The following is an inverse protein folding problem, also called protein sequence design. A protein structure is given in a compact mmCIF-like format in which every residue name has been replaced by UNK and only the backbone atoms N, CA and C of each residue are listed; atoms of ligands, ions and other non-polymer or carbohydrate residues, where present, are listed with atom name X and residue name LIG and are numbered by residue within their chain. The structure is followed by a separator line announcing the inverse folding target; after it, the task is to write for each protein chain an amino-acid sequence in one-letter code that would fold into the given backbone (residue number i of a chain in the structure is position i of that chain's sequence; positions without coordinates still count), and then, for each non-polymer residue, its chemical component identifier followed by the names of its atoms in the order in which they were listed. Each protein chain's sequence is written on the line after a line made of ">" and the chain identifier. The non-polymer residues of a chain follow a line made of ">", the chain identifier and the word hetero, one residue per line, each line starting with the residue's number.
data_IF_159375224786
#
_entry.id   IF_159375224786
#
_cell.length_a   1.000
_cell.length_b   1.000
_cell.length_c   1.000
_cell.angle_alpha   90.00
_cell.angle_beta   90.00
_cell.angle_gamma   90.00
#
_symmetry.space_group_name_H-M   'P 1'
#
loop_
_entity.id
_entity.type
_entity.pdbx_description
1 polymer ?
#
# COMPACT_ATOMS: atom_id res chain seq x y z
N UNK A 1 -28.34 -14.15 -5.20
CA UNK A 1 -26.99 -14.09 -4.33
C UNK A 1 -27.16 -12.04 -4.57
N UNK A 2 -27.78 -11.06 -4.16
CA UNK A 2 -27.97 -9.95 -4.75
C UNK A 2 -26.21 -9.17 -3.70
N UNK A 3 -25.42 -9.12 -4.76
CA UNK A 3 -23.87 -8.73 -4.59
C UNK A 3 -24.08 -7.68 -3.47
N UNK A 4 -22.82 -7.87 -2.66
CA UNK A 4 -22.53 -6.71 -1.66
C UNK A 4 -22.30 -5.19 -2.16
N UNK A 5 -22.36 -4.80 -3.92
CA UNK A 5 -22.31 -3.60 -4.18
C UNK A 5 -23.39 -2.81 -4.30
N UNK A 6 -25.14 -3.53 -4.11
CA UNK A 6 -26.07 -2.87 -3.46
C UNK A 6 -26.32 -2.53 -1.84
N UNK A 7 -25.31 -2.70 -1.40
CA UNK A 7 -25.21 -2.12 0.32
C UNK A 7 -24.00 -0.84 0.19
N UNK A 8 -23.37 -1.04 -1.04
CA UNK A 8 -22.21 -0.25 -0.90
C UNK A 8 -22.68 1.37 -1.60
N UNK A 9 -23.42 1.37 -2.38
CA UNK A 9 -23.93 2.46 -3.41
C UNK A 9 -24.83 3.39 -2.75
N UNK A 10 -25.74 2.62 -1.95
CA UNK A 10 -27.08 3.08 -0.94
C UNK A 10 -26.65 3.83 0.24
N UNK A 11 -25.02 3.76 0.63
CA UNK A 11 -24.61 4.88 1.60
C UNK A 11 -24.42 6.16 0.92
N UNK A 12 -23.94 6.22 -0.45
CA UNK A 12 -23.52 7.37 -0.72
C UNK A 12 -24.36 8.58 -1.34
N UNK A 13 -25.78 7.80 -1.17
CA UNK A 13 -27.03 9.10 -2.26
C UNK A 13 -27.80 9.93 -0.75
N UNK A 14 -26.52 9.26 0.33
CA UNK A 14 -27.15 10.32 1.71
C UNK A 14 -26.32 11.40 1.88
N UNK A 15 -25.42 11.27 1.21
CA UNK A 15 -25.12 12.96 1.74
C UNK A 15 -25.60 14.15 1.00
N UNK A 16 -26.63 14.04 -0.11
CA UNK A 16 -27.15 15.35 -0.15
C UNK A 16 -28.77 14.83 -0.26
N UNK A 17 -29.25 14.75 1.10
CA UNK A 17 -30.62 14.33 1.63
C UNK A 17 -31.63 16.10 1.69
N UNK A 18 -32.05 16.05 0.05
CA UNK A 18 -33.26 17.23 -0.40
C UNK A 18 -34.24 16.86 0.45
N UNK A 19 -34.48 17.31 1.62
CA UNK A 19 -36.19 17.44 1.67
C UNK A 19 -37.15 17.59 0.80
N UNK A 20 -37.97 16.81 0.60
CA UNK A 20 -38.55 17.07 -0.61
C UNK A 20 -40.22 17.75 -0.29
N UNK A 21 -39.98 18.63 0.85
CA UNK A 21 -41.09 19.55 1.80
C UNK A 21 -40.93 20.62 2.49
N UNK A 22 -39.33 21.18 1.96
CA UNK A 22 -39.21 22.87 2.11
C UNK A 22 -38.02 23.41 2.30
N UNK A 23 -37.67 24.44 2.11
CA UNK A 23 -36.70 25.31 1.57
C UNK A 23 -35.28 24.95 1.96
N UNK A 24 -34.34 25.16 0.76
CA UNK A 24 -33.15 25.27 0.55
C UNK A 24 -32.20 26.19 1.88
N UNK A 25 -31.91 25.21 2.87
CA UNK A 25 -30.51 25.77 3.22
C UNK A 25 -29.45 24.53 2.92
N UNK A 26 -28.15 25.48 2.70
CA UNK A 26 -26.87 25.06 2.25
C UNK A 26 -26.74 23.78 2.89
N UNK A 27 -26.83 22.41 2.73
CA UNK A 27 -26.14 21.45 3.09
C UNK A 27 -24.53 21.26 2.92
N UNK A 28 -23.88 21.01 4.28
CA UNK A 28 -22.40 20.84 3.68
C UNK A 28 -22.16 19.36 3.47
N UNK A 29 -21.37 19.44 2.39
CA UNK A 29 -20.75 17.90 1.69
C UNK A 29 -20.32 17.43 3.03
N UNK A 30 -21.30 16.53 3.28
CA UNK A 30 -20.60 15.36 4.46
C UNK A 30 -19.90 14.09 3.45
N UNK A 31 -18.48 14.14 3.77
CA UNK A 31 -17.79 13.10 3.25
C UNK A 31 -18.00 12.07 2.40
N UNK A 32 -17.98 12.18 1.34
CA UNK A 32 -17.99 10.61 0.79
C UNK A 32 -17.12 9.77 0.87
N UNK A 33 -16.92 9.40 2.34
CA UNK A 33 -15.56 8.47 2.13
C UNK A 33 -16.27 7.01 1.60
N UNK A 34 -15.47 6.79 0.02
CA UNK A 34 -14.89 6.08 -0.35
C UNK A 34 -15.40 5.83 -1.86
N UNK A 35 -14.78 5.85 -3.02
CA UNK A 35 -14.48 5.04 -3.86
C UNK A 35 -15.56 5.28 -5.42
N UNK A 36 -16.45 6.68 -5.39
CA UNK A 36 -17.18 7.15 -6.09
C UNK A 36 -16.96 8.23 -6.99
N UNK A 37 -16.81 9.13 -8.73
CA UNK A 37 -16.80 9.84 -8.84
C UNK A 37 -18.08 10.54 -9.89
N UNK A 38 -18.71 11.82 -9.26
CA UNK A 38 -20.20 12.44 -9.34
C UNK A 38 -19.77 12.44 -10.80
N UNK A 39 -20.67 11.96 -11.85
CA UNK A 39 -20.57 12.71 -13.21
C UNK A 39 -21.57 13.51 -13.25
N UNK A 40 -22.81 13.24 -12.82
CA UNK A 40 -23.65 14.34 -12.95
C UNK A 40 -24.89 14.16 -11.57
N UNK A 41 -25.51 15.32 -11.46
CA UNK A 41 -26.06 15.28 -10.27
C UNK A 41 -27.57 16.24 -10.72
N UNK A 42 -28.97 16.41 -10.53
CA UNK A 42 -29.33 17.24 -10.67
C UNK A 42 -29.56 18.44 -9.83
N UNK A 43 -29.54 20.13 -10.45
CA UNK A 43 -29.17 20.90 -9.73
C UNK A 43 -30.42 21.19 -8.44
N UNK A 44 -31.32 20.58 -8.76
CA UNK A 44 -32.26 20.88 -7.31
C UNK A 44 -33.53 20.19 -8.15
N UNK A 45 -34.17 20.14 -7.10
CA UNK A 45 -35.72 18.81 -7.94
C UNK A 45 -36.45 19.56 -8.83
N UNK A 46 -36.56 18.51 -9.69
CA UNK A 46 -36.88 19.05 -11.13
C UNK A 46 -38.40 18.31 -11.05
N UNK A 47 -39.35 18.98 -12.67
CA UNK A 47 -40.44 18.11 -13.20
C UNK A 47 -40.63 17.21 -14.03
N UNK A 48 -40.88 16.46 -14.40
CA UNK A 48 -40.98 15.29 -16.01
C UNK A 48 -42.20 15.50 -15.69
N UNK A 49 -42.79 15.89 -17.29
CA UNK A 49 -44.31 15.41 -17.49
C UNK A 49 -44.37 14.01 -18.50
N UNK A 50 -45.35 13.25 -18.11
CA UNK A 50 -45.36 11.94 -18.37
C UNK A 50 -45.13 11.50 -19.79
N UNK A 51 -44.41 10.14 -19.85
CA UNK A 51 -44.30 10.23 -21.72
C UNK A 51 -42.70 11.07 -22.40
N UNK A 52 -42.68 11.97 -22.32
CA UNK A 52 -41.88 12.75 -22.07
C UNK A 52 -39.95 12.15 -21.57
N UNK A 53 -39.00 12.78 -23.00
CA UNK A 53 -38.19 11.95 -22.20
C UNK A 53 -37.44 12.97 -21.81
N UNK A 54 -36.58 12.38 -20.89
CA UNK A 54 -35.59 13.95 -20.54
C UNK A 54 -34.44 13.10 -20.56
N UNK A 55 -33.40 14.07 -21.26
CA UNK A 55 -32.10 13.61 -21.70
C UNK A 55 -30.63 14.16 -21.00
N UNK A 56 -30.19 13.80 -20.17
CA UNK A 56 -28.77 14.32 -19.85
C UNK A 56 -27.78 13.65 -20.24
N UNK A 57 -26.81 14.63 -20.37
CA UNK A 57 -25.72 14.27 -20.83
C UNK A 57 -24.86 14.14 -19.93
N UNK A 58 -23.14 12.89 -20.12
CA UNK A 58 -22.70 12.97 -18.73
C UNK A 58 -20.86 11.93 -19.77
N UNK A 59 -20.38 12.14 -19.28
CA UNK A 59 -19.04 11.73 -19.50
C UNK A 59 -18.52 10.83 -18.94
N UNK A 60 -18.73 9.23 -19.26
CA UNK A 60 -17.85 8.15 -18.49
C UNK A 60 -15.91 8.81 -18.27
N UNK A 61 -15.78 8.45 -17.58
CA UNK A 61 -13.88 8.84 -17.31
C UNK A 61 -13.53 7.55 -17.04
N UNK A 62 -13.74 6.11 -17.04
CA UNK A 62 -13.51 4.83 -16.73
C UNK A 62 -14.45 3.85 -17.54
N UNK A 63 -13.75 2.82 -17.54
CA UNK A 63 -14.86 1.16 -17.73
C UNK A 63 -15.49 0.80 -16.89
N UNK A 64 -15.29 1.90 -16.08
CA UNK A 64 -16.03 1.04 -14.41
C UNK A 64 -17.52 1.31 -14.50
N UNK A 65 -18.14 0.52 -13.36
CA UNK A 65 -19.54 0.17 -12.94
C UNK A 65 -20.54 1.63 -12.67
N UNK A 66 -21.14 2.14 -13.30
CA UNK A 66 -21.85 3.26 -13.69
C UNK A 66 -22.96 2.97 -12.24
N UNK A 67 -23.18 3.92 -11.32
CA UNK A 67 -24.48 3.86 -10.87
C UNK A 67 -25.71 4.90 -11.15
N UNK A 68 -26.90 4.76 -11.75
CA UNK A 68 -27.36 5.73 -12.01
C UNK A 68 -28.89 5.50 -10.97
N UNK A 69 -29.10 6.65 -10.03
CA UNK A 69 -29.87 7.23 -9.12
C UNK A 69 -31.02 7.64 -9.16
N UNK A 70 -31.76 7.41 -9.43
CA UNK A 70 -33.36 8.49 -9.25
C UNK A 70 -34.08 8.17 -8.38
N UNK A 71 -34.30 9.83 -7.62
CA UNK A 71 -35.09 9.70 -6.35
C UNK A 71 -36.30 10.87 -6.85
N UNK A 72 -37.69 9.89 -5.95
CA UNK A 72 -38.70 10.73 -6.15
C UNK A 72 -39.59 10.74 -5.06
N UNK A 73 -40.75 11.29 -5.32
CA UNK A 73 -41.45 11.62 -3.23
C UNK A 73 -42.01 10.25 -3.72
N UNK A 74 -42.65 9.52 -4.56
CA UNK A 74 -43.48 8.53 -4.82
C UNK A 74 -42.74 7.49 -6.19
N UNK A 75 -42.91 5.92 -5.60
CA UNK A 75 -42.17 5.25 -6.63
C UNK A 75 -43.42 5.39 -8.24
N UNK A 76 -42.64 5.02 -8.82
CA UNK A 76 -43.22 5.71 -10.36
C UNK A 76 -42.92 4.38 -11.50
N UNK A 77 -43.90 3.87 -12.32
CA UNK A 77 -42.95 3.27 -13.71
C UNK A 77 -42.31 4.37 -14.35
N UNK A 78 -41.31 4.08 -14.53
CA UNK A 78 -40.48 4.79 -15.38
C UNK A 78 -39.20 3.94 -16.62
N UNK A 79 -39.03 4.54 -17.77
CA UNK A 79 -37.74 4.07 -18.59
C UNK A 79 -36.23 4.82 -18.60
N UNK A 80 -35.37 3.36 -18.55
CA UNK A 80 -34.27 4.63 -18.62
C UNK A 80 -33.45 3.95 -19.47
N UNK A 81 -32.92 5.07 -20.26
CA UNK A 81 -32.09 4.51 -22.18
C UNK A 81 -30.64 5.08 -21.82
N UNK A 82 -30.08 4.56 -22.14
CA UNK A 82 -28.41 5.22 -22.79
C UNK A 82 -27.97 5.20 -23.78
N UNK A 83 -27.34 6.46 -24.29
CA UNK A 83 -27.39 6.38 -26.16
C UNK A 83 -25.60 7.17 -25.93
N UNK A 84 -25.01 6.42 -26.35
CA UNK A 84 -24.12 7.02 -27.58
C UNK A 84 -23.55 8.28 -27.59
N UNK A 85 -22.51 8.96 -27.53
CA UNK A 85 -21.88 10.15 -28.31
C UNK A 85 -22.74 10.85 -29.68
N UNK A 86 -23.20 9.64 -30.43
CA UNK A 86 -24.09 9.98 -31.73
C UNK A 86 -25.72 10.22 -31.36
N UNK A 87 -26.59 9.97 -30.22
CA UNK A 87 -27.54 9.58 -29.89
C UNK A 87 -28.16 8.54 -30.43
N UNK A 88 -27.41 7.39 -29.90
CA UNK A 88 -27.80 5.81 -30.76
C UNK A 88 -27.62 5.23 -29.72
N UNK A 89 -28.86 4.66 -29.38
CA UNK A 89 -28.93 3.21 -27.88
C UNK A 89 -27.59 2.56 -27.80
N UNK A 90 -27.10 2.21 -26.68
CA UNK A 90 -26.16 1.78 -26.64
C UNK A 90 -26.74 0.26 -26.42
N UNK A 91 -25.85 -0.18 -26.76
CA UNK A 91 -25.73 -2.04 -27.48
C UNK A 91 -25.17 -2.52 -25.76
N UNK A 92 -25.67 -2.42 -25.20
CA UNK A 92 -25.63 -3.21 -23.81
C UNK A 92 -26.80 -3.97 -23.36
N UNK A 93 -26.74 -4.75 -22.47
CA UNK A 93 -27.99 -5.76 -21.81
C UNK A 93 -28.83 -4.64 -20.80
N UNK A 94 -30.06 -4.88 -21.36
CA UNK A 94 -31.40 -4.12 -20.55
C UNK A 94 -30.82 -2.69 -20.85
N UNK A 95 -30.84 -2.16 -21.98
CA UNK A 95 -30.96 -0.71 -22.59
C UNK A 95 -31.75 -0.80 -23.54
N UNK A 96 -33.18 -0.13 -23.60
CA UNK A 96 -33.44 0.71 -22.29
C UNK A 96 -33.69 -0.22 -21.57
N UNK A 97 -33.97 0.32 -19.75
CA UNK A 97 -34.57 -0.66 -19.19
C UNK A 97 -35.92 0.15 -18.50
N UNK A 98 -37.02 -1.22 -18.42
CA UNK A 98 -38.26 -0.41 -17.81
C UNK A 98 -38.01 -1.03 -16.42
N UNK A 99 -38.32 0.27 -15.26
CA UNK A 99 -38.87 -0.55 -13.97
C UNK A 99 -40.36 0.34 -13.51
N UNK A 100 -40.21 -0.38 -12.48
CA UNK A 100 -41.94 -0.71 -12.49
C UNK A 100 -41.76 0.09 -10.66
N UNK A 101 -43.02 0.01 -9.95
CA UNK A 101 -43.33 0.78 -8.37
C UNK A 101 -42.53 0.00 -7.65
N UNK A 102 -42.31 -1.67 -7.75
CA UNK A 102 -42.03 -2.62 -6.99
C UNK A 102 -40.31 -2.77 -6.84
N UNK A 103 -39.71 -2.17 -8.11
CA UNK A 103 -37.94 -1.85 -7.97
C UNK A 103 -37.68 -1.07 -7.25
N UNK A 104 -38.48 0.02 -6.65
CA UNK A 104 -38.16 1.54 -6.11
C UNK A 104 -38.12 1.07 -4.28
N UNK A 105 -37.13 1.61 -3.62
CA UNK A 105 -36.80 1.59 -2.27
C UNK A 105 -37.59 3.25 -1.48
N UNK A 106 -38.08 2.84 -0.56
CA UNK A 106 -38.21 3.47 0.36
C UNK A 106 -37.00 4.24 1.41
N UNK A 107 -36.83 5.51 1.42
CA UNK A 107 -35.75 5.98 1.62
C UNK A 107 -36.38 7.08 3.36
N UNK A 108 -35.93 6.46 4.31
CA UNK A 108 -36.57 7.00 5.25
C UNK A 108 -36.35 8.41 5.71
N UNK A 109 -34.85 8.45 5.64
CA UNK A 109 -34.04 9.49 5.83
C UNK A 109 -34.58 10.83 5.06
N UNK A 110 -35.16 10.74 3.50
CA UNK A 110 -35.37 11.13 2.23
C UNK A 110 -36.87 11.63 2.20
N UNK A 111 -37.62 10.70 2.89
CA UNK A 111 -38.29 10.58 3.42
C UNK A 111 -39.74 10.46 1.80
N UNK A 112 -38.77 9.62 0.85
CA UNK A 112 -38.98 9.66 -0.61
C UNK A 112 -38.80 8.49 -0.77
N UNK A 113 -38.67 7.48 -2.16
CA UNK A 113 -37.62 6.84 -2.95
C UNK A 113 -37.02 6.64 -3.76
N UNK A 114 -35.98 5.87 -3.77
CA UNK A 114 -34.92 5.89 -4.74
C UNK A 114 -34.93 4.21 -5.33
N UNK A 115 -34.35 4.51 -7.13
CA UNK A 115 -34.14 3.69 -7.75
C UNK A 115 -32.78 3.85 -8.16
N UNK A 116 -32.03 2.43 -8.38
CA UNK A 116 -30.38 2.66 -8.40
C UNK A 116 -30.34 1.76 -9.52
N UNK A 117 -29.76 1.98 -10.65
CA UNK A 117 -29.63 1.10 -12.28
C UNK A 117 -28.18 0.96 -12.10
N UNK A 118 -27.38 -0.44 -11.80
CA UNK A 118 -26.37 -0.19 -11.99
C UNK A 118 -25.31 -1.04 -13.02
N UNK A 119 -25.02 -0.47 -13.66
CA UNK A 119 -24.70 -0.44 -15.50
C UNK A 119 -23.24 -0.06 -15.34
N UNK A 120 -22.53 -1.87 -16.43
CA UNK A 120 -21.41 -2.33 -16.69
C UNK A 120 -20.67 -2.07 -18.45
N UNK A 121 -19.61 -2.42 -18.74
CA UNK A 121 -19.17 -2.29 -19.90
C UNK A 121 -19.10 -1.24 -20.92
N UNK A 122 -19.26 0.09 -20.09
CA UNK A 122 -18.67 1.14 -20.61
C UNK A 122 -17.17 1.01 -20.96
N UNK A 123 -17.13 2.40 -21.80
CA UNK A 123 -15.79 2.60 -22.49
C UNK A 123 -15.33 4.08 -21.79
N UNK A 124 -14.38 5.11 -21.74
CA UNK A 124 -14.60 5.86 -21.56
C UNK A 124 -15.09 6.91 -23.23
N UNK A 125 -15.84 8.00 -22.30
CA UNK A 125 -16.35 9.02 -23.39
C UNK A 125 -17.83 9.50 -23.27
N UNK A 126 -18.66 10.16 -23.88
CA UNK A 126 -19.43 11.11 -24.06
C UNK A 126 -20.90 10.03 -24.07
N UNK A 127 -21.89 10.44 -23.03
CA UNK A 127 -22.60 9.48 -22.95
C UNK A 127 -24.01 10.76 -22.62
N UNK A 128 -25.29 9.66 -22.96
CA UNK A 128 -26.70 10.49 -22.29
C UNK A 128 -27.39 9.65 -21.73
N UNK A 129 -28.19 10.20 -20.56
CA UNK A 129 -29.25 9.45 -20.11
C UNK A 129 -30.37 9.75 -20.22
N UNK A 130 -31.17 9.09 -20.78
CA UNK A 130 -32.43 8.87 -21.03
C UNK A 130 -33.40 8.74 -19.80
N UNK A 131 -34.65 9.26 -19.20
CA UNK A 131 -35.63 9.50 -18.83
C UNK A 131 -36.92 9.69 -18.84
N UNK A 132 -37.74 8.65 -18.99
CA UNK A 132 -38.84 8.19 -19.49
C UNK A 132 -40.18 8.13 -18.31
N UNK A 133 -40.70 9.06 -17.72
CA UNK A 133 -41.87 8.55 -16.37
C UNK A 133 -42.93 8.09 -17.09
N UNK A 134 -43.83 7.47 -16.97
CA UNK A 134 -45.34 7.08 -17.15
C UNK A 134 -46.15 7.91 -16.24
N UNK A 135 -45.78 9.13 -15.51
CA UNK A 135 -46.48 9.61 -14.28
C UNK A 135 -45.56 11.08 -14.64
N UNK A 136 -46.59 12.12 -14.32
CA UNK A 136 -46.06 13.77 -14.28
C UNK A 136 -44.96 13.28 -12.45
N UNK A 137 -43.82 13.64 -12.54
CA UNK A 137 -43.18 12.92 -11.11
C UNK A 137 -42.18 14.20 -11.09
N UNK A 138 -41.78 14.60 -9.70
CA UNK A 138 -40.54 15.17 -9.19
C UNK A 138 -39.62 14.21 -9.12
N UNK A 139 -38.23 14.38 -9.51
CA UNK A 139 -37.49 13.82 -9.02
C UNK A 139 -35.53 14.35 -9.58
N UNK A 140 -34.54 13.67 -8.73
CA UNK A 140 -33.73 14.07 -8.69
C UNK A 140 -32.82 12.63 -9.27
N UNK A 141 -31.86 13.20 -10.25
CA UNK A 141 -30.85 12.13 -11.11
C UNK A 141 -29.61 12.17 -10.59
N UNK A 142 -28.85 11.53 -10.17
CA UNK A 142 -27.77 11.25 -9.74
C UNK A 142 -27.40 9.99 -10.58
N UNK A 143 -26.19 10.54 -11.57
CA UNK A 143 -24.38 9.67 -11.61
C UNK A 143 -23.38 9.87 -11.63
N UNK A 144 -22.96 8.12 -11.29
CA UNK A 144 -21.78 7.96 -10.53
C UNK A 144 -21.49 7.04 -11.21
N UNK A 145 -19.71 7.13 -11.06
CA UNK A 145 -19.08 6.29 -11.68
C UNK A 145 -18.15 5.70 -10.51
N UNK A 146 -17.90 4.49 -10.65
CA UNK A 146 -17.11 3.19 -9.39
C UNK A 146 -15.70 3.86 -9.84
N UNK A 147 -15.07 4.06 -8.47
CA UNK A 147 -13.41 4.46 -8.73
C UNK A 147 -12.58 3.09 -8.44
N UNK A 148 -11.50 2.81 -8.74
CA UNK A 148 -11.15 1.98 -8.23
C UNK A 148 -10.09 2.07 -6.57
N UNK A 149 -10.14 1.45 -5.60
CA UNK A 149 -9.43 1.56 -4.76
C UNK A 149 -7.82 2.11 -4.69
N UNK A 150 -7.08 3.46 -5.30
CA UNK A 150 -5.93 3.75 -5.54
C UNK A 150 -5.27 3.24 -4.15
N UNK A 151 -4.52 2.41 -4.43
CA UNK A 151 -3.42 1.79 -3.68
C UNK A 151 -1.50 1.94 -3.92
N UNK A 152 -0.95 2.63 -3.27
CA UNK A 152 0.34 2.09 -3.33
C UNK A 152 0.92 1.36 -2.41
N UNK A 153 1.50 0.37 -3.11
CA UNK A 153 2.01 -0.91 -2.36
C UNK A 153 2.54 -1.08 -1.05
N UNK A 154 3.47 0.05 -0.96
CA UNK A 154 3.84 0.40 0.56
C UNK A 154 3.40 1.93 1.21
N UNK A 155 2.69 1.91 1.73
CA UNK A 155 2.76 3.76 2.57
C UNK A 155 4.35 4.17 3.33
N UNK A 156 4.57 3.11 4.02
CA UNK A 156 6.34 3.07 4.77
C UNK A 156 7.46 2.12 3.80
N UNK A 157 8.53 2.02 3.53
CA UNK A 157 9.55 1.48 3.31
C UNK A 157 11.39 1.82 3.89
N UNK A 158 11.33 0.83 4.58
CA UNK A 158 13.21 0.75 5.02
C UNK A 158 13.75 -0.16 3.94
N UNK A 159 14.77 0.59 3.15
CA UNK A 159 15.52 0.67 2.04
C UNK A 159 17.02 0.47 2.77
N UNK A 160 17.65 -0.06 2.13
CA UNK A 160 19.74 -0.39 2.87
C UNK A 160 20.02 0.51 1.61
N UNK A 161 20.94 1.78 1.86
CA UNK A 161 21.64 1.75 1.23
C UNK A 161 22.12 0.98 0.29
N UNK A 162 22.05 1.57 -1.35
CA UNK A 162 23.05 1.03 -2.13
C UNK A 162 21.79 -0.35 -2.66
N UNK A 163 20.92 -0.21 -2.08
CA UNK A 163 19.50 -1.30 -2.76
C UNK A 163 18.45 -0.34 -3.32
N UNK A 164 17.57 -1.51 -3.97
CA UNK A 164 16.24 -0.53 -4.19
C UNK A 164 14.93 -1.39 -3.70
N UNK A 165 14.23 -0.94 -3.78
CA UNK A 165 12.23 -1.79 -3.16
C UNK A 165 11.76 -1.00 -4.74
N UNK A 166 11.00 -1.93 -5.13
CA UNK A 166 9.63 -1.49 -6.39
C UNK A 166 8.53 -1.24 -5.67
N UNK A 167 8.28 0.07 -5.94
CA UNK A 167 7.09 0.50 -5.70
C UNK A 167 5.89 0.02 -6.83
N UNK A 168 4.85 -0.59 -6.93
CA UNK A 168 3.36 -0.12 -7.22
C UNK A 168 2.11 0.37 -6.74
N UNK A 169 1.82 0.60 -7.80
CA UNK A 169 -0.25 1.44 -7.96
C UNK A 169 -0.82 0.30 -8.37
N UNK A 170 -1.81 0.30 -7.81
CA UNK A 170 -3.54 -0.56 -7.94
C UNK A 170 -4.76 0.54 -8.00
N UNK A 171 -4.86 -0.02 -8.95
CA UNK A 171 -6.45 1.12 -9.09
C UNK A 171 -6.00 2.31 -10.04
N UNK A 172 -4.87 2.42 -10.35
CA UNK A 172 -4.55 3.58 -11.29
C UNK A 172 -3.51 3.29 -12.06
N UNK A 173 -3.07 4.03 -13.35
CA UNK A 173 -2.12 3.94 -14.15
C UNK A 173 -1.46 5.17 -13.47
N UNK A 174 0.03 5.06 -13.40
CA UNK A 174 1.21 6.46 -12.65
C UNK A 174 1.75 6.87 -14.00
N UNK A 175 1.33 8.43 -14.19
CA UNK A 175 1.93 9.23 -14.71
C UNK A 175 3.16 9.75 -14.30
N UNK A 176 3.81 9.68 -13.07
CA UNK A 176 4.79 9.72 -13.06
C UNK A 176 5.55 9.47 -11.41
N UNK A 177 6.35 9.29 -11.15
CA UNK A 177 7.27 8.97 -9.80
C UNK A 177 8.31 10.44 -9.51
N UNK A 178 8.24 10.65 -8.20
CA UNK A 178 9.41 11.89 -7.19
C UNK A 178 10.05 11.35 -6.52
N UNK A 179 10.62 11.73 -6.22
CA UNK A 179 11.07 11.74 -4.91
C UNK A 179 11.62 13.24 -4.23
N UNK A 180 11.06 13.53 -2.88
CA UNK A 180 11.43 14.59 -2.12
C UNK A 180 12.62 15.03 -2.16
N UNK A 181 13.29 13.94 -2.00
CA UNK A 181 15.12 14.44 -1.73
C UNK A 181 15.65 12.84 -2.18
N UNK A 182 16.48 13.40 -3.75
CA UNK A 182 17.37 12.20 -4.05
C UNK A 182 18.57 11.94 -3.68
N UNK A 183 18.84 12.82 -2.70
CA UNK A 183 20.13 12.36 -2.04
C UNK A 183 20.48 11.44 -1.00
N UNK A 184 19.02 11.53 -0.79
CA UNK A 184 18.80 10.51 0.20
C UNK A 184 18.05 8.83 -0.09
N UNK A 185 17.29 9.00 -1.38
CA UNK A 185 16.40 7.88 -2.35
C UNK A 185 16.00 8.43 -3.21
N UNK A 186 16.30 7.99 -4.56
CA UNK A 186 15.67 8.43 -5.85
C UNK A 186 15.10 7.26 -6.42
N UNK A 187 13.93 7.47 -7.43
CA UNK A 187 12.91 6.53 -8.15
C UNK A 187 12.64 6.54 -9.09
N UNK A 188 13.04 6.20 -10.22
CA UNK A 188 13.00 5.80 -11.04
C UNK A 188 11.66 5.95 -12.08
N UNK A 189 11.50 5.99 -13.04
CA UNK A 189 10.13 5.87 -13.96
C UNK A 189 8.86 4.78 -13.99
N UNK A 190 10.12 3.74 -13.34
CA UNK A 190 9.14 2.26 -13.34
C UNK A 190 8.72 2.57 -11.70
N UNK A 191 9.35 3.09 -10.53
CA UNK A 191 8.74 3.28 -9.46
C UNK A 191 9.77 1.97 -8.76
N UNK A 192 10.86 1.94 -9.43
CA UNK A 192 12.17 1.60 -8.58
C UNK A 192 13.02 2.26 -8.05
N UNK A 193 12.61 2.26 -6.40
CA UNK A 193 13.37 3.03 -5.41
C UNK A 193 14.43 2.88 -5.24
N UNK A 194 15.47 3.72 -5.50
CA UNK A 194 17.06 3.25 -4.99
C UNK A 194 17.52 4.12 -3.66
N UNK A 195 18.21 3.64 -2.32
CA UNK A 195 18.48 4.34 -1.61
C UNK A 195 20.20 4.65 -1.53
N UNK A 196 20.20 5.83 -1.17
CA UNK A 196 21.64 6.73 -1.57
C UNK A 196 22.07 7.11 -0.90
N UNK A 197 21.86 7.41 0.41
CA UNK A 197 22.31 8.18 1.88
C UNK A 197 21.32 7.90 2.81
N UNK A 198 21.55 7.13 4.34
CA UNK A 198 20.83 7.02 4.57
C UNK A 198 20.10 8.23 5.42
N UNK A 199 18.71 8.30 5.95
CA UNK A 199 18.44 9.54 6.06
C UNK A 199 16.56 8.91 5.99
N UNK A 200 15.57 9.91 5.69
CA UNK A 200 14.28 9.91 5.64
C UNK A 200 13.35 10.97 4.75
N UNK A 201 13.21 10.02 3.51
CA UNK A 201 12.41 11.01 2.95
C UNK A 201 11.06 10.64 2.10
N UNK A 202 10.60 11.34 1.09
CA UNK A 202 8.74 10.99 0.89
C UNK A 202 9.16 10.33 -0.84
N UNK A 203 8.59 9.78 -0.96
CA UNK A 203 8.52 9.08 -2.37
C UNK A 203 6.97 9.13 -3.04
N UNK A 204 6.95 9.95 -4.22
CA UNK A 204 4.96 10.36 -4.75
C UNK A 204 5.45 9.34 -6.09
N UNK A 205 3.78 9.03 -6.00
CA UNK A 205 3.16 8.45 -7.18
C UNK A 205 2.17 9.21 -7.55
N UNK A 206 1.99 10.12 -9.00
CA UNK A 206 1.06 11.08 -9.54
C UNK A 206 0.42 9.84 -10.02
N UNK A 207 -1.30 9.60 -10.15
CA UNK A 207 -1.65 9.03 -11.47
C UNK A 207 -1.93 9.87 -12.32
N UNK A 208 -2.57 9.04 -13.65
CA UNK A 208 -2.98 9.81 -14.76
C UNK A 208 -4.37 10.73 -14.14
N UNK A 209 -5.42 10.08 -13.32
CA UNK A 209 -6.51 11.50 -13.02
C UNK A 209 -5.63 12.32 -11.72
N UNK A 210 -4.46 12.40 -11.38
CA UNK A 210 -3.82 13.55 -10.70
C UNK A 210 -3.91 13.61 -8.96
N UNK A 211 -4.03 12.29 -8.50
CA UNK A 211 -4.14 11.69 -7.27
C UNK A 211 -2.52 11.33 -6.78
N UNK A 212 -1.91 11.56 -5.85
CA UNK A 212 -0.94 11.97 -5.19
C UNK A 212 -0.47 10.90 -3.99
N UNK A 213 -0.14 9.62 -4.35
CA UNK A 213 -0.21 8.37 -3.28
C UNK A 213 1.15 8.69 -2.71
N UNK A 214 1.19 8.36 -1.38
CA UNK A 214 2.79 8.59 -0.76
C UNK A 214 3.39 7.18 0.12
N UNK A 215 4.20 7.86 -0.02
CA UNK A 215 5.81 6.75 0.82
C UNK A 215 6.26 7.28 1.48
N UNK A 216 6.71 6.97 2.77
CA UNK A 216 7.54 7.32 3.77
C UNK A 216 8.93 6.31 3.34
N UNK A 217 10.12 6.90 2.93
CA UNK A 217 11.22 6.17 2.65
C UNK A 217 11.82 6.20 3.75
N UNK A 218 12.23 5.05 4.49
CA UNK A 218 13.43 5.39 5.40
C UNK A 218 14.69 4.47 4.87
N UNK A 219 15.99 5.49 4.42
CA UNK A 219 17.27 4.99 4.05
C UNK A 219 18.07 4.16 5.36
N UNK A 220 18.36 3.21 5.55
CA UNK A 220 19.34 2.71 6.83
C UNK A 220 21.06 2.22 6.35
N UNK A 221 21.81 2.81 6.88
CA UNK A 221 23.44 2.18 6.13
C UNK A 221 23.46 0.79 6.62
N UNK A 222 23.96 -0.13 5.55
CA UNK A 222 24.76 -1.28 5.50
C UNK A 222 25.42 -1.95 6.33
N UNK A 223 24.78 -2.59 7.32
CA UNK A 223 25.08 -2.48 8.27
C UNK A 223 24.66 -3.40 8.99
N UNK A 224 25.33 -4.71 9.90
CA UNK A 224 24.26 -5.48 10.39
C UNK A 224 24.45 -5.31 11.77
N UNK A 225 23.39 -5.08 13.00
CA UNK A 225 23.26 -5.49 14.51
C UNK A 225 22.38 -5.98 14.76
N UNK A 226 23.06 -6.87 15.98
CA UNK A 226 22.39 -7.76 16.89
C UNK A 226 22.73 -7.58 18.50
N UNK A 227 21.90 -8.27 19.36
CA UNK A 227 21.82 -7.86 20.65
C UNK A 227 23.27 -8.47 20.70
N UNK A 228 24.14 -7.80 21.95
CA UNK A 228 25.36 -8.21 22.76
C UNK A 228 25.14 -9.21 23.89
N UNK A 229 26.00 -10.11 23.75
CA UNK A 229 25.72 -11.09 24.72
C UNK A 229 27.25 -10.63 26.24
N UNK A 230 26.14 -10.63 27.45
CA UNK A 230 26.93 -10.62 28.83
C UNK A 230 26.93 -11.89 29.17
N UNK A 231 28.10 -12.02 30.38
CA UNK A 231 28.58 -13.44 30.98
C UNK A 231 27.64 -13.58 31.57
N UNK A 232 26.46 -13.10 32.41
CA UNK A 232 25.55 -13.22 33.01
C UNK A 232 24.39 -14.20 32.10
N UNK A 233 24.33 -14.29 30.66
CA UNK A 233 23.40 -14.58 30.09
C UNK A 233 24.01 -15.97 29.73
N UNK A 234 24.84 -16.53 30.15
CA UNK A 234 25.57 -18.06 30.12
C UNK A 234 25.25 -18.42 31.46
N UNK A 235 25.39 -20.02 31.55
CA UNK A 235 25.71 -20.86 32.27
C UNK A 235 26.50 -20.45 33.25
N UNK A 236 27.09 -21.46 34.44
CA UNK A 236 28.33 -21.43 34.98
C UNK A 236 29.05 -22.40 34.23
N UNK A 237 30.45 -21.44 34.11
CA UNK A 237 31.55 -22.39 33.58
C UNK A 237 31.44 -21.99 31.90
N UNK A 238 30.50 -21.72 31.49
CA UNK A 238 30.21 -21.60 30.33
C UNK A 238 30.96 -19.94 29.55
N UNK A 239 30.98 -19.89 28.22
CA UNK A 239 31.85 -18.85 27.00
C UNK A 239 31.06 -19.22 26.15
N UNK A 240 30.79 -18.29 25.44
CA UNK A 240 29.72 -17.49 24.24
C UNK A 240 30.47 -16.84 22.77
N UNK A 241 30.06 -16.35 22.00
CA UNK A 241 30.12 -15.68 21.16
C UNK A 241 29.45 -15.05 20.37
N UNK A 242 29.44 -13.96 20.11
CA UNK A 242 28.04 -13.49 19.28
C UNK A 242 28.72 -11.91 18.43
N UNK A 243 28.45 -12.33 17.36
CA UNK A 243 28.80 -11.21 16.14
C UNK A 243 27.56 -10.63 16.69
N UNK A 244 27.75 -9.25 17.17
CA UNK A 244 26.07 -7.79 16.80
C UNK A 244 26.48 -6.95 16.09
N UNK A 245 27.74 -6.68 15.52
CA UNK A 245 27.83 -5.86 14.93
C UNK A 245 28.76 -5.99 13.33
N UNK A 246 28.93 -5.50 12.07
CA UNK A 246 29.38 -6.11 10.88
C UNK A 246 29.22 -4.84 9.66
N UNK A 247 30.37 -4.76 9.00
CA UNK A 247 30.01 -3.32 7.58
C UNK A 247 31.43 -3.64 6.92
N UNK A 248 31.36 -2.74 6.30
CA UNK A 248 32.27 -2.94 5.03
C UNK A 248 33.61 -2.14 5.36
N UNK A 249 34.46 -1.91 5.03
CA UNK A 249 35.94 -1.04 5.45
C UNK A 249 35.70 -0.41 4.04
N UNK A 250 36.53 0.54 3.86
CA UNK A 250 36.83 1.03 2.70
C UNK A 250 37.66 -0.08 1.62
N UNK A 251 38.02 -0.90 1.47
CA UNK A 251 38.93 -1.61 0.77
C UNK A 251 37.43 -2.74 0.49
N UNK A 252 36.45 -2.83 0.86
CA UNK A 252 35.00 -3.29 0.75
C UNK A 252 35.78 -5.14 1.76
N UNK A 253 36.45 -5.27 2.70
CA UNK A 253 36.24 -6.12 3.52
C UNK A 253 35.44 -6.44 4.18
N UNK A 254 34.62 -7.53 4.30
CA UNK A 254 33.83 -7.52 5.58
C UNK A 254 34.21 -7.61 7.14
N UNK A 255 33.97 -6.21 7.92
CA UNK A 255 34.53 -6.49 9.04
C UNK A 255 33.52 -6.80 10.21
N UNK A 256 33.31 -7.89 11.13
CA UNK A 256 32.68 -8.23 11.95
C UNK A 256 33.35 -7.97 13.54
N UNK A 257 32.59 -7.37 14.25
CA UNK A 257 32.77 -7.29 15.86
C UNK A 257 32.39 -8.32 16.37
N UNK A 258 32.42 -9.26 16.98
CA UNK A 258 32.30 -10.25 18.11
C UNK A 258 32.70 -9.35 19.70
N UNK A 259 31.09 -10.02 20.34
CA UNK A 259 31.36 -9.92 21.67
C UNK A 259 31.67 -11.43 22.47
N UNK A 260 32.95 -11.78 22.35
CA UNK A 260 33.40 -12.69 23.95
C UNK A 260 32.77 -12.47 25.23
N UNK A 261 32.19 -13.74 25.76
CA UNK A 261 31.79 -13.39 26.78
C UNK A 261 32.02 -15.19 27.81
N UNK A 262 32.45 -14.66 29.58
CA UNK A 262 32.88 -16.11 29.77
C UNK A 262 32.47 -15.89 31.35
N UNK A 263 31.82 -16.77 32.17
CA UNK A 263 31.04 -16.68 32.87
C UNK A 263 31.53 -17.96 33.96
N UNK A 264 33.10 -18.04 34.29
CA UNK A 264 33.70 -18.69 35.35
C UNK A 264 34.23 -17.55 36.36
N UNK A 265 35.14 -18.32 37.26
CA UNK A 265 35.94 -17.57 38.12
C UNK A 265 37.26 -17.44 37.37
N UNK A 266 38.04 -18.17 36.63
CA UNK A 266 38.92 -17.74 36.19
C UNK A 266 39.04 -17.40 34.77
N UNK A 267 39.78 -17.86 33.79
CA UNK A 267 39.46 -17.22 32.24
C UNK A 267 39.52 -18.15 31.36
N UNK A 268 38.93 -17.45 30.50
CA UNK A 268 39.30 -17.91 28.47
C UNK A 268 40.34 -17.35 27.70
N UNK A 269 41.38 -18.06 27.50
CA UNK A 269 42.56 -17.52 26.65
C UNK A 269 42.52 -17.75 25.19
N UNK A 270 41.55 -18.72 24.50
CA UNK A 270 41.72 -19.02 23.24
C UNK A 270 40.26 -19.37 22.66
N UNK A 271 39.91 -18.97 21.52
CA UNK A 271 39.39 -19.74 21.02
C UNK A 271 39.53 -20.64 19.64
N UNK A 272 39.34 -22.18 20.02
CA UNK A 272 39.61 -23.28 18.82
C UNK A 272 38.75 -23.01 17.67
N UNK A 273 38.99 -23.82 16.46
CA UNK A 273 38.33 -24.34 15.53
C UNK A 273 37.35 -23.00 14.98
N UNK A 274 37.09 -21.99 15.38
CA UNK A 274 36.41 -20.83 15.01
C UNK A 274 36.02 -20.63 13.23
N UNK A 275 34.66 -20.81 13.24
CA UNK A 275 34.40 -20.73 12.40
C UNK A 275 32.68 -19.35 11.95
N UNK A 276 32.99 -18.92 11.27
CA UNK A 276 32.01 -17.68 11.51
C UNK A 276 31.84 -17.75 9.92
N UNK A 277 29.97 -18.13 9.82
CA UNK A 277 29.18 -17.88 8.33
C UNK A 277 28.93 -17.12 8.21
N UNK A 278 28.58 -16.10 7.08
CA UNK A 278 27.51 -14.81 6.88
C UNK A 278 26.93 -15.52 5.52
N UNK A 279 25.48 -15.47 6.00
CA UNK A 279 24.54 -15.38 4.81
C UNK A 279 23.79 -14.39 4.64
N UNK A 280 23.34 -14.18 3.14
CA UNK A 280 22.45 -13.09 3.03
C UNK A 280 20.97 -13.49 3.50
N UNK A 281 20.07 -12.64 3.01
CA UNK A 281 18.47 -12.53 3.16
C UNK A 281 17.84 -14.00 2.81
N UNK A 282 18.16 -14.87 1.98
CA UNK A 282 17.87 -15.79 1.35
C UNK A 282 18.76 -16.93 1.72
N UNK A 283 19.49 -16.98 2.71
CA UNK A 283 20.29 -18.11 3.46
C UNK A 283 21.30 -18.83 3.30
N UNK A 284 21.61 -17.91 1.99
CA UNK A 284 22.83 -17.98 0.95
C UNK A 284 24.26 -18.07 1.66
N UNK A 285 25.18 -18.49 1.78
CA UNK A 285 26.59 -17.93 1.94
C UNK A 285 27.04 -17.16 1.32
N UNK A 286 27.62 -16.09 2.09
CA UNK A 286 27.84 -15.10 0.94
C UNK A 286 29.78 -15.16 2.08
N UNK A 287 30.35 -15.18 3.00
CA UNK A 287 31.70 -15.17 3.53
C UNK A 287 31.42 -16.18 4.27
N UNK A 288 32.45 -16.73 4.77
CA UNK A 288 32.94 -17.71 5.73
C UNK A 288 34.37 -16.99 6.01
N UNK A 289 34.48 -16.81 7.58
CA UNK A 289 35.90 -16.92 8.81
C UNK A 289 36.29 -18.08 8.71
N UNK A 290 37.65 -18.37 9.09
CA UNK A 290 37.89 -19.39 9.82
C UNK A 290 39.07 -19.80 10.06
N UNK A 291 39.71 -20.04 10.99
CA UNK A 291 40.79 -20.54 11.78
C UNK A 291 40.80 -21.13 12.74
N UNK A 292 42.01 -21.93 12.47
CA UNK A 292 42.48 -23.45 14.03
C UNK A 292 42.31 -22.57 15.10
N UNK A 293 42.26 -21.63 15.35
CA UNK A 293 42.78 -21.01 16.80
C UNK A 293 42.98 -19.58 16.55
N UNK A 294 42.16 -18.54 17.51
CA UNK A 294 42.26 -17.07 18.13
C UNK A 294 42.77 -16.69 19.45
N UNK A 295 43.54 -16.65 19.42
CA UNK A 295 44.05 -16.47 21.20
C UNK A 295 43.39 -14.87 21.42
N UNK A 296 42.41 -15.02 22.95
CA UNK A 296 41.49 -14.26 23.30
C UNK A 296 41.43 -13.81 24.70
N UNK A 297 41.83 -13.39 25.43
CA UNK A 297 41.98 -13.36 26.96
C UNK A 297 40.62 -12.66 27.39
N UNK A 298 40.20 -13.71 28.29
CA UNK A 298 38.62 -12.82 28.99
C UNK A 298 38.45 -13.70 30.42
N UNK A 299 38.53 -12.32 31.35
CA UNK A 299 38.87 -12.76 32.42
C UNK A 299 37.30 -13.36 33.03
N UNK A 300 37.53 -13.71 34.06
CA UNK A 300 36.24 -14.43 34.63
C UNK A 300 35.27 -13.38 34.69
N UNK A 301 33.43 -13.77 34.99
CA UNK A 301 32.68 -13.44 34.98
C UNK A 301 32.80 -11.90 34.04
N UNK A 302 33.16 -11.63 32.85
CA UNK A 302 33.43 -10.69 32.11
C UNK A 302 33.48 -10.85 30.25
N UNK A 303 33.36 -9.69 29.51
CA UNK A 303 33.22 -10.03 28.42
C UNK A 303 34.60 -8.97 27.30
N UNK A 304 34.65 -9.31 26.24
CA UNK A 304 35.95 -8.69 25.09
C UNK A 304 35.66 -8.74 24.05
N UNK A 305 35.51 -7.80 23.15
CA UNK A 305 35.24 -7.51 21.58
C UNK A 305 36.84 -8.33 20.97
N UNK A 306 35.78 -8.96 20.15
CA UNK A 306 37.22 -9.11 18.86
C UNK A 306 36.60 -8.85 17.68
N UNK A 307 37.35 -8.68 16.97
CA UNK A 307 37.16 -8.30 15.29
C UNK A 307 37.39 -9.43 14.54
N UNK A 308 36.69 -9.65 13.59
CA UNK A 308 37.26 -10.58 12.91
C UNK A 308 36.95 -10.07 10.93
N UNK A 309 37.78 -10.47 10.22
CA UNK A 309 37.54 -9.59 9.01
C UNK A 309 37.18 -10.81 7.62
N UNK A 310 36.21 -10.42 6.47
CA UNK A 310 36.70 -11.57 5.92
C UNK A 310 37.61 -10.87 4.62
N UNK A 311 38.13 -10.72 3.86
CA UNK A 311 38.76 -10.56 2.61
C UNK A 311 37.54 -9.90 1.68
N UNK A 312 37.65 -9.09 0.94
CA UNK A 312 36.53 -8.88 -0.59
C UNK A 312 36.99 -10.55 -1.59
N UNK A 313 38.00 -10.38 -1.40
CA UNK A 313 38.42 -11.42 -2.39
C UNK A 313 37.82 -13.12 -2.00
N UNK A 314 37.67 -12.73 -0.70
CA UNK A 314 37.08 -14.39 0.12
C UNK A 314 35.13 -14.12 -0.24
N UNK A 315 34.79 -12.91 -0.74
CA UNK A 315 32.87 -12.96 -0.32
C UNK A 315 32.81 -13.69 -1.69
N UNK A 316 31.64 -14.59 -1.55
CA UNK A 316 31.45 -14.99 -2.83
C UNK A 316 30.38 -14.33 -3.41
N UNK A 317 29.92 -13.13 -2.80
CA UNK A 317 28.99 -11.94 -3.11
C UNK A 317 29.40 -10.56 -2.81
N UNK A 318 30.31 -10.00 -3.68
CA UNK A 318 30.78 -8.67 -3.32
C UNK A 318 29.51 -7.45 -2.48
N UNK A 319 28.22 -7.77 -2.89
CA UNK A 319 27.22 -6.56 -2.84
C UNK A 319 26.01 -7.63 -2.59
N UNK A 320 25.81 -7.43 -1.41
CA UNK A 320 24.47 -7.81 -0.57
C UNK A 320 24.05 -6.79 0.92
N UNK A 321 22.69 -7.17 1.64
CA UNK A 321 22.59 -6.44 2.44
C UNK A 321 22.57 -6.93 3.41
N UNK A 322 23.38 -6.19 4.64
CA UNK A 322 24.06 -6.96 5.26
C UNK A 322 22.56 -6.60 6.91
N UNK A 323 21.84 -5.94 6.51
CA UNK A 323 20.84 -5.36 7.95
C UNK A 323 19.98 -6.64 7.86
N UNK A 324 19.52 -7.27 6.70
CA UNK A 324 19.11 -8.90 6.34
C UNK A 324 19.74 -9.78 6.15
N UNK A 325 21.06 -9.82 6.67
CA UNK A 325 22.04 -11.00 6.89
C UNK A 325 21.67 -11.67 7.98
N UNK A 326 22.23 -13.15 7.90
CA UNK A 326 22.07 -13.82 9.02
C UNK A 326 23.70 -13.69 9.36
N UNK A 327 24.06 -14.17 10.72
CA UNK A 327 25.82 -14.50 10.93
C UNK A 327 25.83 -15.91 11.85
N UNK A 328 26.54 -16.69 11.99
CA UNK A 328 26.48 -17.93 11.99
C UNK A 328 28.11 -18.69 13.43
N UNK A 329 28.19 -18.17 14.27
CA UNK A 329 29.23 -18.96 15.16
C UNK A 329 29.19 -19.83 15.55
N UNK A 330 30.52 -20.61 14.86
CA UNK A 330 31.11 -22.03 14.99
C UNK A 330 32.26 -21.94 16.11
N UNK A 331 32.16 -21.94 17.00
CA UNK A 331 33.80 -22.09 17.54
C UNK A 331 34.00 -23.01 19.10
N UNK A 332 34.87 -23.20 19.08
CA UNK A 332 34.88 -24.39 20.59
C UNK A 332 36.44 -23.83 21.10
N UNK A 333 36.22 -24.27 22.78
CA UNK A 333 36.74 -23.47 23.92
C UNK A 333 36.46 -23.72 24.89
N UNK A 334 37.55 -24.00 26.17
CA UNK A 334 37.19 -23.94 27.54
C UNK A 334 37.48 -23.03 28.32
N UNK A 335 36.97 -22.43 29.08
CA UNK A 335 37.19 -21.95 30.87
C UNK A 335 38.65 -22.47 31.00
N UNK A 336 39.39 -21.93 31.34
CA UNK A 336 40.71 -22.44 32.18
C UNK A 336 40.36 -21.78 33.82
N UNK A 337 39.77 -22.97 34.78
CA UNK A 337 39.95 -22.77 36.30
C UNK A 337 41.30 -22.42 36.22
N UNK A 338 42.40 -20.96 37.29
CA UNK A 338 43.16 -21.05 37.91
C UNK A 338 43.23 -22.04 39.38
#
# INVERSE_FOLDING_TARGET
>A
MKTNVTKRIVTLVMAFAVVFTTVFAGGTSVEAAENVQTLYISPALENATAGSEIKVPFTATSDKELAITVLAPAATNMQISIYDSTGKLEAMNQNPVSVVTSDWRYVEKLQGYAFIYSLKGFSSGDYSCGITFLSDTQYILEIDQLNENVKISNTKAIITKGFTKKLSVTGAKVKSWKSKNEKIAKVDKNGKVTGVKAGKTTVYAVTEDGQNLICQVEVKENKYADKVISSSDLGYKEWGINVYKASFDKSGNLVMTARVAYNGSGRMACMKNVKITVKDENGKTVGVYKTSRKNVTVLGYSTKDVKFVIKKSALKKKKFDLRNSSIVEDATGHGYNN
#
